data_IF_767239791052
#
_entry.id   IF_767239791052
#
_cell.length_a   1.000
_cell.length_b   1.000
_cell.length_c   1.000
_cell.angle_alpha   90.00
_cell.angle_beta   90.00
_cell.angle_gamma   90.00
#
_symmetry.space_group_name_H-M   'P 1'
#
loop_
_entity.id
_entity.type
_entity.pdbx_description
1 polymer ?
#
# COMPACT_ATOMS: atom_id res chain seq x y z
N UNK A 1 -15.00 18.68 -8.47
CA UNK A 1 -12.88 18.69 -8.85
C UNK A 1 -12.28 18.26 -7.66
N UNK A 2 -11.64 17.57 -6.99
CA UNK A 2 -10.84 17.75 -5.59
C UNK A 2 -9.30 17.26 -6.04
N UNK A 3 -8.62 18.58 -6.61
CA UNK A 3 -7.10 19.40 -6.78
C UNK A 3 -6.64 18.67 -5.37
N UNK A 4 -5.71 17.06 -5.75
CA UNK A 4 -4.79 16.98 -4.57
C UNK A 4 -3.28 17.93 -5.32
N UNK A 5 -2.91 18.88 -4.78
CA UNK A 5 -2.30 19.48 -4.96
C UNK A 5 -0.78 19.31 -3.78
N UNK A 6 0.15 18.98 -4.84
CA UNK A 6 1.90 18.60 -4.06
C UNK A 6 2.20 17.61 -3.08
N UNK A 7 1.13 16.58 -2.37
CA UNK A 7 1.96 15.35 -1.75
C UNK A 7 2.01 14.75 -3.34
N UNK A 8 3.15 13.97 -3.46
CA UNK A 8 3.08 12.77 -5.14
C UNK A 8 1.57 11.56 -4.69
N UNK A 9 0.92 11.67 -5.26
CA UNK A 9 0.04 11.05 -5.29
C UNK A 9 0.37 9.49 -5.42
N UNK A 10 -0.08 8.96 -4.34
CA UNK A 10 0.25 7.26 -4.72
C UNK A 10 -0.25 6.75 -6.29
N UNK A 11 0.25 6.11 -6.79
CA UNK A 11 -0.54 5.81 -8.34
C UNK A 11 -1.74 4.55 -7.24
N UNK A 12 -2.89 5.27 -8.19
CA UNK A 12 -4.16 4.85 -8.24
C UNK A 12 -3.63 3.23 -7.87
N UNK A 13 -2.87 2.20 -8.02
CA UNK A 13 -2.60 0.74 -7.92
C UNK A 13 -2.09 1.05 -6.81
N UNK A 14 -1.47 1.12 -6.06
CA UNK A 14 -0.44 1.30 -4.58
C UNK A 14 -1.24 1.87 -3.76
N UNK A 15 -2.23 2.94 -4.05
CA UNK A 15 -3.79 3.22 -2.92
C UNK A 15 -4.95 2.39 -2.96
N UNK A 16 -4.89 1.56 -4.17
CA UNK A 16 -6.10 -0.21 -3.94
C UNK A 16 -5.39 -0.93 -3.48
N UNK A 17 -4.04 -1.39 -3.42
CA UNK A 17 -3.56 -2.34 -2.47
C UNK A 17 -3.42 -2.02 -1.10
N UNK A 18 -2.98 -0.81 -0.69
CA UNK A 18 -3.02 -0.17 0.40
C UNK A 18 -4.42 -0.43 1.25
N UNK A 19 -5.50 -0.55 0.44
CA UNK A 19 -7.14 -0.87 0.83
C UNK A 19 -7.51 -1.65 1.25
N UNK A 20 -7.14 -2.90 -0.23
CA UNK A 20 -7.30 -4.36 -0.19
C UNK A 20 -6.29 -5.09 1.36
N UNK A 21 -4.82 -4.55 1.23
CA UNK A 21 -4.66 -4.95 1.95
C UNK A 21 -5.07 -5.18 3.72
N UNK A 22 -5.72 -3.65 4.37
CA UNK A 22 -6.29 -3.55 5.35
C UNK A 22 -7.44 -4.00 5.58
N UNK A 23 -8.28 -4.35 4.25
CA UNK A 23 -9.55 -4.52 4.60
C UNK A 23 -9.28 -6.56 4.58
N UNK A 24 -8.19 -6.96 3.95
CA UNK A 24 -7.84 -8.41 3.88
C UNK A 24 -7.06 -8.92 5.72
N UNK A 25 -6.85 -7.90 6.40
CA UNK A 25 -5.96 -8.31 7.60
C UNK A 25 -7.34 -7.88 8.57
N UNK A 26 -7.92 -6.84 8.74
CA UNK A 26 -9.52 -6.86 8.98
C UNK A 26 -10.20 -7.99 8.99
N UNK A 27 -10.33 -8.51 8.07
CA UNK A 27 -11.32 -9.72 8.28
C UNK A 27 -10.47 -11.18 8.95
N UNK A 28 -9.37 -11.05 9.12
CA UNK A 28 -8.54 -11.99 9.50
C UNK A 28 -8.18 -11.30 11.01
N UNK A 29 -8.34 -10.33 11.79
CA UNK A 29 -8.32 -9.32 12.69
C UNK A 29 -6.55 -9.46 12.99
N UNK A 30 -6.15 -9.08 11.64
CA UNK A 30 -4.55 -9.23 12.04
C UNK A 30 -4.01 -7.69 11.53
N UNK A 31 -4.64 -6.79 11.88
CA UNK A 31 -4.56 -5.04 11.40
C UNK A 31 -3.65 -4.46 12.32
N UNK A 32 -3.68 -4.90 13.96
CA UNK A 32 -2.29 -4.36 14.51
C UNK A 32 -0.69 -5.17 13.87
N UNK A 33 -0.68 -5.71 12.24
CA UNK A 33 0.66 -5.78 12.03
C UNK A 33 0.67 -4.83 10.83
N UNK A 34 -0.31 -4.28 10.86
CA UNK A 34 -0.36 -2.62 9.83
C UNK A 34 0.39 -1.92 10.63
N UNK A 35 0.07 -1.92 12.15
CA UNK A 35 0.04 -0.49 13.35
C UNK A 35 1.83 0.08 13.15
N UNK A 36 2.69 -0.90 12.81
CA UNK A 36 4.03 -0.72 13.39
C UNK A 36 4.68 -0.74 11.63
N UNK A 37 3.98 -1.08 10.89
CA UNK A 37 4.51 -0.69 9.01
C UNK A 37 4.34 0.50 8.50
N UNK A 38 5.38 1.13 8.06
CA UNK A 38 5.24 2.09 7.20
C UNK A 38 5.31 1.83 5.90
N UNK A 39 3.50 2.12 5.17
CA UNK A 39 3.32 2.34 3.38
C UNK A 39 4.00 3.05 2.94
N UNK A 40 5.58 3.58 3.17
CA UNK A 40 6.48 4.55 2.54
C UNK A 40 6.84 4.15 1.08
N UNK A 41 6.29 4.72 0.01
CA UNK A 41 6.47 4.15 -1.25
C UNK A 41 7.27 5.49 -2.56
N UNK A 42 7.82 4.88 -3.20
CA UNK A 42 8.34 5.10 -3.91
C UNK A 42 8.38 5.15 -5.11
N UNK A 43 8.12 6.79 -5.72
CA UNK A 43 6.95 6.53 -6.89
C UNK A 43 8.25 6.48 -7.80
N UNK A 44 9.60 6.79 -7.87
CA UNK A 44 10.59 6.75 -9.00
C UNK A 44 10.55 5.17 -9.15
N UNK A 45 10.77 3.97 -8.28
CA UNK A 45 10.83 2.93 -8.46
C UNK A 45 9.35 1.98 -8.73
N UNK A 46 8.29 2.94 -8.65
CA UNK A 46 7.00 1.84 -8.37
C UNK A 46 7.06 1.04 -7.49
N UNK A 47 8.09 1.40 -6.01
CA UNK A 47 7.80 -0.27 -4.92
C UNK A 47 7.78 0.50 -3.79
N UNK A 48 7.29 -0.13 -2.52
CA UNK A 48 7.10 0.10 -1.35
C UNK A 48 8.82 0.02 -0.82
N UNK A 49 9.14 0.82 -0.05
CA UNK A 49 10.18 0.61 0.75
C UNK A 49 10.45 -0.56 2.19
N UNK A 50 8.84 -0.88 2.71
CA UNK A 50 8.81 -1.94 3.62
C UNK A 50 8.90 -2.95 2.63
N UNK A 51 9.91 -4.22 3.00
CA UNK A 51 10.11 -5.46 2.08
C UNK A 51 8.66 -6.24 1.83
N UNK A 52 8.31 -6.13 3.43
CA UNK A 52 6.70 -7.06 3.84
C UNK A 52 5.91 -6.60 3.04
N UNK A 53 5.76 -5.40 2.85
CA UNK A 53 4.78 -4.59 2.08
C UNK A 53 4.96 -4.89 0.57
N UNK A 54 5.75 -5.14 0.11
CA UNK A 54 6.53 -4.92 -1.19
C UNK A 54 6.25 -6.24 -1.73
N UNK A 55 6.88 -7.18 -0.67
CA UNK A 55 6.46 -8.61 -1.51
C UNK A 55 4.51 -8.89 -1.20
N UNK A 56 4.03 -8.40 -0.45
CA UNK A 56 2.37 -8.37 -0.81
C UNK A 56 2.23 -7.75 -2.23
N UNK A 57 2.69 -6.46 -2.29
CA UNK A 57 2.19 -5.43 -3.47
C UNK A 57 2.45 -6.69 -4.90
N UNK A 58 3.82 -6.93 -4.25
CA UNK A 58 4.07 -8.10 -5.75
C UNK A 58 3.45 -9.23 -5.94
N UNK A 59 2.93 -10.10 -4.83
CA UNK A 59 1.87 -11.34 -5.15
C UNK A 59 0.15 -10.35 -5.35
N UNK A 60 0.32 -9.57 -5.35
CA UNK A 60 -0.93 -8.82 -5.43
C UNK A 60 -1.10 -7.89 -7.29
N UNK A 61 -0.08 -7.88 -7.57
CA UNK A 61 -0.58 -7.36 -8.56
C UNK A 61 -0.08 -8.79 -9.89
N UNK A 62 0.48 -9.59 -9.63
CA UNK A 62 0.35 -11.02 -10.23
C UNK A 62 -0.80 -11.86 -10.38
N UNK A 63 -1.41 -11.59 -9.29
CA UNK A 63 -2.83 -12.28 -9.62
C UNK A 63 -3.81 -11.57 -9.79
#
# INVERSE_FOLDING_TARGET
MILWDGEKALPEQAGNFKKYLKNYLAKLNYEYLLDDKKFNYDSTTDEFLDTDIQEFYHLWTIA
#
